data_IF_700609908888
#
_entry.id   IF_700609908888
#
_cell.length_a   1.000
_cell.length_b   1.000
_cell.length_c   1.000
_cell.angle_alpha   90.00
_cell.angle_beta   90.00
_cell.angle_gamma   90.00
#
_symmetry.space_group_name_H-M   'P 1'
#
loop_
_entity.id
_entity.type
_entity.pdbx_description
1 polymer ?
#
# COMPACT_ATOMS: atom_id res chain seq x y z
N UNK A 1 22.24 -12.44 12.48
CA UNK A 1 21.42 -11.37 11.32
C UNK A 1 21.19 -9.60 12.04
N UNK A 2 21.41 -8.78 11.20
CA UNK A 2 20.88 -7.54 11.62
C UNK A 2 19.48 -7.24 11.18
N UNK A 3 18.83 -6.60 12.20
CA UNK A 3 17.65 -6.11 11.84
C UNK A 3 17.38 -4.41 12.74
N UNK A 4 16.33 -4.15 12.42
CA UNK A 4 16.04 -2.49 12.87
C UNK A 4 14.60 -3.03 13.97
N UNK A 5 14.37 -2.99 15.24
CA UNK A 5 13.68 -3.30 16.28
C UNK A 5 13.28 -1.97 17.26
N UNK A 6 11.69 -2.09 17.11
CA UNK A 6 11.31 -1.21 18.13
C UNK A 6 10.89 -1.70 19.88
N UNK A 7 11.88 -1.22 20.83
CA UNK A 7 11.72 -1.88 22.48
C UNK A 7 10.26 -1.30 23.31
N UNK A 8 9.96 -0.18 22.41
CA UNK A 8 9.31 0.70 22.98
C UNK A 8 8.57 1.45 22.04
N UNK A 9 7.06 1.76 22.30
CA UNK A 9 6.83 3.06 20.85
C UNK A 9 7.19 4.04 21.35
N UNK A 10 6.95 5.15 20.00
CA UNK A 10 7.87 6.95 20.03
C UNK A 10 8.04 7.06 18.52
N UNK A 11 8.79 8.05 18.70
CA UNK A 11 9.36 9.03 17.67
C UNK A 11 10.12 8.14 16.65
N UNK A 12 11.04 8.52 15.79
CA UNK A 12 11.92 7.75 15.14
C UNK A 12 13.14 7.09 15.88
N UNK A 13 13.24 7.69 17.01
CA UNK A 13 14.27 7.46 17.93
C UNK A 13 14.56 6.30 18.79
N UNK A 14 13.32 5.63 18.71
CA UNK A 14 13.15 4.43 19.10
C UNK A 14 13.04 3.08 18.10
N UNK A 15 13.66 3.44 17.32
CA UNK A 15 14.12 2.20 15.78
C UNK A 15 15.59 1.99 16.02
N UNK A 16 16.43 0.99 16.48
CA UNK A 16 17.04 0.29 17.05
C UNK A 16 17.48 -0.67 16.36
N UNK A 17 18.95 -0.48 15.48
CA UNK A 17 19.61 -1.55 14.49
C UNK A 17 20.62 -2.28 15.48
N UNK A 18 20.12 -3.41 15.49
CA UNK A 18 20.95 -4.32 16.22
C UNK A 18 20.96 -5.72 15.44
N UNK A 19 22.38 -6.65 16.33
CA UNK A 19 22.59 -7.94 15.95
C UNK A 19 21.38 -8.58 16.73
N UNK A 20 20.21 -9.74 16.32
CA UNK A 20 19.69 -10.29 16.72
C UNK A 20 19.58 -12.09 16.02
N UNK A 21 19.20 -13.18 16.86
CA UNK A 21 19.50 -14.60 16.36
C UNK A 21 19.24 -14.56 14.91
N UNK A 22 19.56 -15.30 13.87
CA UNK A 22 18.97 -15.84 12.06
C UNK A 22 17.59 -16.68 12.83
N UNK A 23 16.72 -16.26 12.39
CA UNK A 23 15.69 -16.89 11.98
C UNK A 23 15.77 -18.14 11.19
N UNK A 24 15.05 -19.30 12.16
CA UNK A 24 14.98 -20.79 11.27
C UNK A 24 13.97 -21.06 10.27
N UNK A 25 14.46 -21.55 9.82
CA UNK A 25 12.67 -21.45 8.22
C UNK A 25 12.11 -22.88 8.98
N UNK A 26 10.98 -23.10 9.34
CA UNK A 26 10.12 -24.04 9.66
C UNK A 26 9.78 -24.85 8.14
N UNK A 27 9.81 -26.45 7.86
CA UNK A 27 9.22 -26.99 6.73
C UNK A 27 8.17 -26.59 5.79
N UNK A 28 7.61 -25.69 6.32
CA UNK A 28 6.48 -25.62 5.43
C UNK A 28 7.22 -23.58 5.04
N UNK A 29 7.96 -23.10 5.69
CA UNK A 29 8.51 -21.69 5.06
C UNK A 29 10.30 -21.47 4.28
N UNK A 30 10.14 -20.44 4.04
CA UNK A 30 10.97 -20.03 2.70
C UNK A 30 11.73 -18.71 3.60
N UNK A 31 13.35 -19.34 3.64
CA UNK A 31 14.36 -18.30 4.36
C UNK A 31 14.91 -17.31 3.31
N UNK A 32 14.30 -16.27 2.98
CA UNK A 32 14.33 -14.93 1.74
C UNK A 32 15.68 -14.02 2.69
N UNK A 33 16.49 -13.78 1.74
CA UNK A 33 17.72 -12.46 2.16
C UNK A 33 17.25 -11.42 1.55
N UNK A 34 16.65 -10.96 2.27
CA UNK A 34 15.94 -9.25 2.22
C UNK A 34 16.95 -8.42 1.50
N UNK A 35 16.49 -7.79 0.36
CA UNK A 35 17.57 -7.06 -0.28
C UNK A 35 16.82 -5.47 -0.74
N UNK A 36 15.62 -5.59 -0.14
CA UNK A 36 14.76 -4.14 -0.03
C UNK A 36 13.62 -4.31 0.75
N UNK A 37 13.15 -3.55 1.01
CA UNK A 37 12.30 -3.15 2.14
C UNK A 37 11.78 -1.83 2.09
N UNK A 38 9.93 -2.08 1.40
CA UNK A 38 9.46 -0.98 1.49
C UNK A 38 8.53 -0.01 2.43
N UNK A 39 8.96 1.32 2.79
CA UNK A 39 8.32 1.66 4.23
C UNK A 39 6.63 2.50 3.50
N UNK A 40 5.89 1.99 4.23
CA UNK A 40 4.46 2.38 4.45
C UNK A 40 3.75 3.06 5.66
N UNK A 41 3.00 3.89 5.45
CA UNK A 41 2.35 4.60 6.60
C UNK A 41 2.10 3.67 7.62
N UNK A 42 2.01 2.73 7.85
CA UNK A 42 1.48 1.43 8.50
C UNK A 42 2.99 1.65 9.34
N UNK A 43 4.27 1.83 9.24
CA UNK A 43 5.09 1.63 9.98
C UNK A 43 5.50 2.67 10.86
N UNK A 44 4.66 4.44 10.65
CA UNK A 44 4.46 5.43 11.40
C UNK A 44 3.89 4.85 12.70
N UNK A 45 2.23 4.22 12.13
CA UNK A 45 1.34 4.03 13.14
C UNK A 45 1.78 3.19 14.00
N UNK A 46 2.28 2.12 13.72
CA UNK A 46 2.81 0.40 14.24
C UNK A 46 4.07 1.09 15.16
N UNK A 47 5.19 1.98 15.13
CA UNK A 47 6.22 2.75 15.91
C UNK A 47 5.09 3.52 16.37
N UNK A 48 4.57 3.85 16.64
CA UNK A 48 3.63 5.27 17.45
C UNK A 48 2.68 4.40 18.58
N UNK A 49 2.82 3.14 17.94
CA UNK A 49 1.94 2.35 19.06
C UNK A 49 0.41 1.81 18.62
N UNK A 50 0.20 0.92 17.77
CA UNK A 50 -1.08 0.48 17.40
C UNK A 50 -1.36 -0.92 18.81
N UNK A 51 -2.62 -1.19 18.50
CA UNK A 51 -3.43 -2.10 19.41
C UNK A 51 -2.76 -3.85 18.90
N UNK A 52 -2.36 -4.17 20.18
CA UNK A 52 -2.28 -5.51 19.52
C UNK A 52 -0.45 -6.04 19.02
N UNK A 53 0.08 -5.39 18.38
CA UNK A 53 1.80 -5.10 18.85
C UNK A 53 2.17 -5.69 19.68
N UNK A 54 3.10 -6.71 20.11
CA UNK A 54 4.37 -7.00 21.03
C UNK A 54 5.94 -6.77 20.76
N UNK A 55 6.25 -5.95 21.82
CA UNK A 55 7.43 -5.68 22.20
C UNK A 55 8.22 -6.49 22.44
N UNK A 56 10.03 -6.78 21.99
CA UNK A 56 10.13 -6.12 20.97
C UNK A 56 9.75 -6.44 19.37
N UNK A 57 9.79 -5.55 18.48
CA UNK A 57 9.07 -5.67 17.20
C UNK A 57 9.70 -5.18 15.72
N UNK A 58 9.67 -5.80 14.78
CA UNK A 58 10.16 -5.74 13.61
C UNK A 58 9.40 -4.91 12.76
N UNK A 59 9.71 -4.02 11.99
CA UNK A 59 8.40 -2.93 11.13
C UNK A 59 8.49 -3.71 9.54
N UNK A 60 8.18 -3.31 8.93
CA UNK A 60 8.66 -3.52 7.41
C UNK A 60 7.17 -4.70 6.38
N UNK A 61 6.57 -4.23 5.81
CA UNK A 61 5.63 -4.95 5.32
C UNK A 61 6.05 -5.69 3.80
N UNK A 62 6.57 -4.73 2.75
CA UNK A 62 7.20 -5.21 1.77
C UNK A 62 8.56 -5.50 1.17
N UNK A 63 8.31 -7.02 1.33
CA UNK A 63 9.45 -7.35 0.99
C UNK A 63 10.22 -7.99 -0.01
N UNK A 64 10.99 -7.36 -0.80
CA UNK A 64 12.03 -8.42 -1.76
C UNK A 64 13.25 -9.24 -1.77
N UNK A 65 13.36 -9.98 -2.22
CA UNK A 65 14.84 -10.50 -2.00
C UNK A 65 15.03 -11.43 -2.76
N UNK A 66 16.36 -13.06 -2.17
CA UNK A 66 16.63 -14.20 -2.94
C UNK A 66 16.22 -14.97 -1.86
N UNK A 67 15.96 -16.03 -2.24
CA UNK A 67 15.87 -17.44 -1.76
C UNK A 67 17.09 -17.82 -1.02
N UNK A 68 17.40 -18.29 0.18
CA UNK A 68 18.54 -18.30 0.61
C UNK A 68 18.49 -20.06 0.86
N UNK A 69 16.85 -20.50 1.69
CA UNK A 69 17.06 -21.80 2.12
C UNK A 69 15.43 -22.06 1.76
N UNK A 70 15.23 -23.52 1.73
CA UNK A 70 13.40 -23.87 1.79
C UNK A 70 13.10 -24.97 2.35
N UNK A 71 12.39 -24.90 3.34
CA UNK A 71 11.91 -25.76 4.19
C UNK A 71 11.35 -27.69 3.63
N UNK A 72 11.85 -28.58 4.24
CA UNK A 72 11.42 -29.77 3.65
C UNK A 72 9.97 -29.83 2.41
N UNK A 73 9.14 -29.55 3.15
CA UNK A 73 7.51 -29.61 2.18
C UNK A 73 7.55 -28.59 1.24
N UNK A 74 8.48 -27.63 0.48
CA UNK A 74 7.85 -26.96 -0.03
C UNK A 74 8.67 -27.60 -1.46
N UNK A 75 8.05 -27.25 -2.71
CA UNK A 75 8.15 -27.21 -3.87
C UNK A 75 7.82 -25.73 -4.86
N UNK A 76 8.56 -25.97 -6.03
CA UNK A 76 8.19 -24.57 -6.94
C UNK A 76 9.09 -23.48 -6.57
N UNK A 77 9.84 -23.71 -5.48
CA UNK A 77 10.91 -22.52 -5.22
C UNK A 77 12.18 -22.80 -4.59
N UNK A 78 13.15 -22.19 -5.19
CA UNK A 78 14.29 -23.05 -4.95
C UNK A 78 15.45 -21.89 -4.99
N UNK A 79 17.02 -22.31 -3.67
CA UNK A 79 17.39 -21.02 -3.24
C UNK A 79 18.35 -20.65 -4.75
N UNK A 80 18.69 -19.59 -4.11
CA UNK A 80 18.92 -18.32 -5.44
C UNK A 80 17.74 -17.59 -5.96
N UNK A 81 16.55 -18.17 -6.13
CA UNK A 81 15.23 -17.59 -6.98
C UNK A 81 15.16 -16.34 -6.49
N UNK A 82 14.77 -15.18 -7.08
CA UNK A 82 14.20 -13.72 -6.74
C UNK A 82 12.84 -14.06 -6.39
N UNK A 83 12.69 -12.91 -5.32
CA UNK A 83 10.95 -13.17 -5.15
C UNK A 83 10.51 -11.86 -4.52
N UNK A 84 9.69 -11.90 -4.56
CA UNK A 84 8.52 -10.93 -3.12
C UNK A 84 8.04 -11.61 -2.07
N UNK A 85 7.65 -11.25 -0.73
CA UNK A 85 6.87 -11.89 -0.13
C UNK A 85 5.82 -10.81 -0.19
N UNK A 86 4.18 -11.72 -0.64
CA UNK A 86 3.03 -11.15 -0.02
C UNK A 86 3.24 -10.51 1.61
N UNK A 87 2.58 -9.38 1.62
CA UNK A 87 2.38 -8.69 3.21
C UNK A 87 1.40 -9.08 4.28
N UNK A 88 0.46 -10.05 3.64
CA UNK A 88 -0.50 -10.50 4.11
C UNK A 88 -0.62 -12.14 5.23
N UNK A 89 -0.69 -11.86 6.45
CA UNK A 89 -0.75 -12.87 7.47
C UNK A 89 -2.14 -13.53 7.55
N UNK A 90 -2.15 -14.43 7.45
CA UNK A 90 -3.47 -15.11 7.63
C UNK A 90 -3.39 -17.04 8.04
N UNK A 91 -4.42 -17.62 8.53
CA UNK A 91 -4.14 -19.13 8.86
C UNK A 91 -4.48 -20.02 7.92
N UNK A 92 -5.12 -19.27 6.92
CA UNK A 92 -4.91 -20.53 5.58
C UNK A 92 -5.85 -21.45 5.14
N UNK A 93 -6.48 -22.01 6.51
CA UNK A 93 -7.40 -22.48 6.57
C UNK A 93 -9.21 -22.47 7.30
N UNK A 94 -9.32 -21.16 7.30
CA UNK A 94 -10.29 -21.08 7.79
C UNK A 94 -11.80 -20.64 6.45
N UNK A 95 -13.00 -20.55 6.46
CA UNK A 95 -13.59 -20.86 5.21
C UNK A 95 -13.45 -18.97 4.64
N UNK A 96 -13.86 -18.42 5.43
CA UNK A 96 -12.60 -16.68 4.39
C UNK A 96 -11.47 -16.80 3.73
N UNK A 97 -10.30 -17.80 4.03
CA UNK A 97 -9.16 -17.70 3.89
C UNK A 97 -9.68 -19.20 2.32
N UNK A 98 -10.45 -20.20 2.62
CA UNK A 98 -10.59 -20.92 1.61
C UNK A 98 -11.13 -20.43 0.81
N UNK A 99 -12.51 -19.51 0.83
CA UNK A 99 -12.94 -18.79 -0.06
C UNK A 99 -12.53 -17.72 -1.10
N UNK A 100 -10.83 -17.62 -0.72
CA UNK A 100 -10.09 -16.73 -1.51
C UNK A 100 -10.08 -15.30 -0.64
N UNK A 101 -10.97 -15.02 0.35
CA UNK A 101 -11.01 -13.77 1.14
C UNK A 101 -10.43 -13.57 1.96
N UNK A 102 -8.51 -13.95 1.96
CA UNK A 102 -8.27 -13.65 3.42
C UNK A 102 -8.41 -12.64 4.22
N UNK A 103 -8.21 -11.43 3.22
CA UNK A 103 -8.10 -10.24 4.14
C UNK A 103 -10.04 -10.13 5.25
N UNK A 104 -10.63 -11.04 4.84
CA UNK A 104 -11.30 -10.90 6.01
C UNK A 104 -11.49 -12.32 6.61
N UNK A 105 -10.07 -13.23 6.93
CA UNK A 105 -9.55 -13.59 8.16
C UNK A 105 -9.52 -13.29 9.57
N UNK A 106 -10.19 -14.06 10.89
CA UNK A 106 -9.88 -13.26 11.92
C UNK A 106 -8.16 -12.96 12.06
N UNK A 107 -7.63 -14.08 11.87
CA UNK A 107 -5.65 -13.92 11.96
C UNK A 107 -5.60 -12.97 10.89
N UNK A 108 -6.17 -12.15 9.92
CA UNK A 108 -5.80 -11.44 9.13
C UNK A 108 -5.12 -10.35 10.08
N UNK A 109 -3.48 -10.51 9.25
CA UNK A 109 -2.81 -8.90 10.15
C UNK A 109 -1.70 -8.70 8.63
N UNK A 110 -1.16 -7.76 8.62
CA UNK A 110 0.11 -7.23 7.81
C UNK A 110 1.62 -7.56 8.29
N UNK A 111 2.29 -8.03 7.69
CA UNK A 111 3.79 -8.15 8.19
C UNK A 111 4.21 -6.95 8.71
N UNK A 112 4.92 -6.80 9.85
CA UNK A 112 5.36 -5.66 10.31
C UNK A 112 4.61 -4.59 11.55
N UNK A 113 3.30 -5.42 11.33
CA UNK A 113 2.29 -5.11 12.51
C UNK A 113 1.87 -6.10 13.07
N UNK A 114 1.15 -6.85 13.16
CA UNK A 114 1.20 -7.86 14.57
C UNK A 114 2.13 -9.03 14.51
N UNK A 115 2.53 -9.29 13.83
CA UNK A 115 3.71 -10.14 13.31
C UNK A 115 4.81 -9.32 12.73
N UNK A 116 5.94 -9.54 12.92
CA UNK A 116 7.30 -9.22 12.53
C UNK A 116 7.61 -9.05 10.99
N UNK A 117 7.84 -8.01 10.62
CA UNK A 117 8.20 -7.49 9.39
C UNK A 117 9.65 -7.92 8.58
N UNK A 118 9.77 -6.98 7.57
CA UNK A 118 11.20 -6.73 6.61
C UNK A 118 12.03 -6.23 7.01
N UNK A 119 12.38 -5.12 8.03
CA UNK A 119 13.06 -4.20 8.16
C UNK A 119 14.39 -5.23 8.75
N UNK A 120 15.18 -6.50 8.30
CA UNK A 120 15.94 -7.32 9.01
C UNK A 120 16.76 -7.91 7.72
N UNK A 121 17.93 -8.58 8.05
CA UNK A 121 18.53 -9.61 6.48
C UNK A 121 18.00 -10.65 6.14
N UNK A 122 17.36 -11.47 7.27
CA UNK A 122 16.78 -12.52 6.73
C UNK A 122 15.25 -12.88 7.24
N UNK A 123 14.65 -12.87 6.51
CA UNK A 123 13.28 -13.21 6.76
C UNK A 123 12.33 -14.50 6.70
N UNK A 124 11.87 -15.43 7.49
CA UNK A 124 11.54 -16.44 7.23
C UNK A 124 10.26 -16.65 7.16
N UNK A 125 9.71 -16.57 5.39
CA UNK A 125 8.55 -16.37 5.13
C UNK A 125 7.74 -18.13 4.58
N UNK A 126 5.88 -17.45 4.83
CA UNK A 126 5.25 -18.73 4.49
C UNK A 126 5.33 -18.69 3.25
N UNK A 127 5.72 -20.41 2.52
CA UNK A 127 5.53 -20.38 1.09
C UNK A 127 5.12 -20.24 0.51
N UNK A 128 3.58 -19.80 1.23
CA UNK A 128 2.30 -19.80 0.08
C UNK A 128 2.26 -17.84 0.46
N UNK A 129 3.24 -17.15 0.79
CA UNK A 129 3.22 -15.91 0.68
C UNK A 129 4.76 -15.53 -0.10
N UNK A 130 5.77 -16.48 -0.81
CA UNK A 130 6.90 -16.24 -1.41
C UNK A 130 6.42 -16.33 -2.93
N UNK A 131 6.37 -15.17 -3.78
CA UNK A 131 6.41 -15.34 -5.26
C UNK A 131 7.43 -14.84 -6.02
N UNK A 132 7.56 -15.90 -6.97
CA UNK A 132 8.66 -15.44 -7.95
C UNK A 132 8.72 -14.43 -9.07
N UNK A 133 9.99 -13.30 -8.96
CA UNK A 133 10.05 -12.54 -9.97
C UNK A 133 10.70 -12.42 -10.95
N UNK A 134 10.24 -12.00 -12.28
CA UNK A 134 10.89 -11.69 -13.24
C UNK A 134 12.01 -11.04 -13.20
N UNK A 135 13.58 -11.32 -13.77
CA UNK A 135 14.98 -11.03 -13.67
C UNK A 135 14.64 -9.64 -14.50
N UNK A 136 13.64 -9.02 -15.10
CA UNK A 136 13.70 -7.79 -15.37
C UNK A 136 13.16 -6.79 -14.94
N UNK A 137 12.53 -7.55 -13.14
CA UNK A 137 12.40 -6.90 -12.46
C UNK A 137 13.25 -6.14 -11.09
N UNK A 138 13.13 -5.24 -11.07
CA UNK A 138 14.37 -4.34 -9.87
C UNK A 138 13.95 -5.13 -8.60
N UNK A 139 14.66 -4.77 -7.14
CA UNK A 139 14.47 -5.73 -6.07
C UNK A 139 13.60 -4.85 -5.11
N UNK A 140 13.97 -3.57 -5.51
CA UNK A 140 13.82 -2.52 -4.90
C UNK A 140 11.90 -1.53 -5.54
N UNK A 141 12.27 -2.04 -7.00
CA UNK A 141 10.81 -2.02 -7.68
C UNK A 141 9.85 -2.75 -6.98
N UNK A 142 10.58 -4.26 -7.39
CA UNK A 142 9.41 -5.44 -6.50
C UNK A 142 9.12 -5.26 -4.93
N UNK A 143 9.85 -4.62 -4.06
CA UNK A 143 9.28 -4.20 -2.63
C UNK A 143 8.63 -3.00 -2.86
N UNK A 144 8.03 -2.39 -3.73
CA UNK A 144 7.49 -1.16 -3.78
C UNK A 144 6.11 -1.12 -4.14
N UNK A 145 5.48 -2.49 -4.31
CA UNK A 145 4.49 -3.35 -5.04
C UNK A 145 3.50 -3.89 -4.04
N UNK A 146 3.93 -4.96 -3.66
CA UNK A 146 2.54 -5.60 -2.97
C UNK A 146 1.65 -4.62 -1.94
N UNK A 147 1.93 -3.98 -0.68
CA UNK A 147 0.88 -3.58 -0.34
C UNK A 147 0.26 -2.21 -0.64
N UNK A 148 0.88 -1.20 -1.73
CA UNK A 148 0.09 -0.70 -2.21
C UNK A 148 -0.83 -0.45 -3.51
N UNK A 149 -0.41 -1.59 -4.16
CA UNK A 149 -0.56 -2.35 -5.74
C UNK A 149 -2.06 -2.99 -5.33
N UNK A 150 -1.83 -4.15 -4.09
CA UNK A 150 -3.22 -5.01 -3.64
C UNK A 150 -4.33 -3.67 -3.16
N UNK A 151 -3.94 -2.73 -2.30
CA UNK A 151 -4.66 -1.83 -1.93
C UNK A 151 -5.41 -1.63 -2.59
N UNK A 152 -5.08 -0.65 -3.44
CA UNK A 152 -5.86 0.26 -4.73
C UNK A 152 -6.27 -0.68 -5.56
N UNK A 153 -6.09 -2.46 -6.19
CA UNK A 153 -6.06 -2.83 -6.74
C UNK A 153 -8.13 -3.58 -6.24
N UNK A 154 -7.90 -3.29 -4.88
CA UNK A 154 -9.07 -4.04 -4.25
C UNK A 154 -10.35 -2.94 -3.97
N UNK A 155 -9.66 -1.86 -3.67
CA UNK A 155 -10.17 -0.27 -3.85
C UNK A 155 -11.11 -0.31 -4.99
N UNK A 156 -10.36 0.03 -6.18
CA UNK A 156 -10.78 0.46 -7.26
C UNK A 156 -11.66 -0.86 -8.26
N UNK A 157 -11.04 -2.25 -7.91
CA UNK A 157 -11.60 -3.38 -8.78
C UNK A 157 -12.45 -4.09 -7.93
N UNK A 158 -11.94 -4.76 -6.33
CA UNK A 158 -12.72 -5.20 -5.90
C UNK A 158 -13.80 -4.85 -5.15
N UNK A 159 -13.90 -3.65 -4.72
CA UNK A 159 -14.90 -2.97 -4.18
C UNK A 159 -15.56 -1.98 -4.79
N UNK A 160 -14.83 -0.59 -5.77
CA UNK A 160 -15.57 -0.19 -6.07
C UNK A 160 -15.99 -0.30 -7.49
N UNK A 161 -15.83 -1.49 -8.14
CA UNK A 161 -16.16 -2.30 -9.34
C UNK A 161 -15.95 -1.01 -10.94
N UNK A 162 -15.28 -0.56 -10.97
CA UNK A 162 -13.86 0.32 -11.58
C UNK A 162 -14.41 0.15 -12.94
N UNK A 163 -14.68 0.67 -14.09
CA UNK A 163 -15.62 0.49 -15.67
C UNK A 163 -14.96 1.34 -16.30
N UNK A 164 -14.45 0.92 -17.25
CA UNK A 164 -14.21 2.14 -18.66
C UNK A 164 -15.33 3.43 -18.71
N UNK A 165 -14.82 4.88 -19.39
CA UNK A 165 -15.69 5.29 -19.38
C UNK A 165 -16.07 6.46 -17.90
N UNK A 166 -15.28 5.66 -16.97
CA UNK A 166 -15.72 6.13 -15.65
C UNK A 166 -14.66 7.49 -15.33
N UNK A 167 -15.06 8.49 -14.47
CA UNK A 167 -14.03 9.68 -13.40
C UNK A 167 -13.76 9.18 -12.25
N UNK A 168 -12.40 9.34 -12.29
CA UNK A 168 -12.10 8.73 -10.86
C UNK A 168 -11.29 10.03 -9.94
N UNK A 169 -11.50 10.18 -8.55
CA UNK A 169 -10.36 11.41 -8.52
C UNK A 169 -9.99 10.47 -7.62
N UNK A 170 -8.63 10.55 -7.67
CA UNK A 170 -7.43 9.51 -6.48
C UNK A 170 -6.89 10.98 -5.95
N UNK A 171 -6.71 11.09 -4.32
CA UNK A 171 -6.17 11.79 -3.45
C UNK A 171 -4.76 11.64 -3.59
N UNK A 172 -3.94 12.83 -3.46
CA UNK A 172 -2.45 12.22 -2.80
C UNK A 172 -1.78 11.29 -3.99
N UNK A 173 -1.71 12.07 -5.28
CA UNK A 173 -0.71 11.65 -6.49
C UNK A 173 0.58 11.16 -5.89
N UNK A 174 1.09 11.80 -4.93
CA UNK A 174 2.46 11.24 -4.61
C UNK A 174 2.49 9.89 -3.70
N UNK A 175 1.70 9.57 -3.24
CA UNK A 175 1.45 8.16 -2.33
C UNK A 175 1.80 6.93 -2.72
N UNK A 176 2.33 5.72 -2.26
CA UNK A 176 2.44 4.91 -2.93
C UNK A 176 1.09 4.60 -3.12
N UNK A 177 0.01 4.43 -2.27
CA UNK A 177 -1.33 3.96 -2.94
C UNK A 177 -1.71 5.08 -3.90
N UNK A 178 -2.05 6.21 -4.23
CA UNK A 178 -2.08 7.38 -5.04
C UNK A 178 -1.95 6.98 -6.09
N UNK A 179 -0.25 6.83 -6.54
CA UNK A 179 0.15 6.15 -7.50
C UNK A 179 -0.06 5.05 -8.32
N UNK A 180 -0.49 4.12 -7.27
CA UNK A 180 -0.96 2.67 -7.76
C UNK A 180 -2.42 2.78 -8.52
N UNK A 181 -3.11 4.08 -7.28
CA UNK A 181 -4.54 3.96 -7.62
C UNK A 181 -4.78 5.06 -9.55
N UNK A 182 -4.23 5.59 -9.87
CA UNK A 182 -3.70 6.64 -10.82
C UNK A 182 -3.89 5.39 -11.79
N UNK A 183 -2.78 4.79 -12.03
CA UNK A 183 -2.11 3.89 -12.79
C UNK A 183 -3.55 3.00 -12.99
N UNK A 184 -3.90 2.15 -12.19
CA UNK A 184 -4.82 1.07 -12.31
C UNK A 184 -6.19 1.43 -12.94
N UNK A 185 -6.66 2.93 -12.17
CA UNK A 185 -7.59 3.97 -12.89
C UNK A 185 -7.13 3.86 -14.71
N UNK A 186 -6.25 4.56 -15.06
CA UNK A 186 -6.11 3.85 -16.25
C UNK A 186 -6.11 2.94 -17.42
N UNK A 187 -5.72 2.26 -16.67
CA UNK A 187 -5.68 0.60 -17.06
C UNK A 187 -6.77 -0.06 -17.32
N UNK A 188 -8.05 0.61 -16.46
CA UNK A 188 -9.37 0.70 -16.64
C UNK A 188 -10.11 1.53 -17.73
N UNK A 189 -9.13 2.34 -18.49
CA UNK A 189 -9.54 3.73 -19.58
C UNK A 189 -10.86 4.43 -18.28
N UNK A 190 -10.20 4.72 -17.33
CA UNK A 190 -10.97 5.99 -16.77
C UNK A 190 -10.50 7.21 -16.90
N UNK A 191 -11.26 8.21 -16.85
CA UNK A 191 -10.57 9.84 -16.61
C UNK A 191 -9.99 10.00 -15.67
N UNK A 192 -9.14 9.96 -14.97
CA UNK A 192 -8.31 10.33 -13.61
C UNK A 192 -8.00 11.78 -13.12
N UNK A 193 -9.02 12.40 -12.29
CA UNK A 193 -8.58 13.46 -11.47
C UNK A 193 -7.08 13.51 -10.91
N UNK A 194 -6.61 13.88 -10.22
CA UNK A 194 -5.30 13.59 -8.46
C UNK A 194 -5.25 14.88 -8.15
N UNK A 195 -4.87 14.93 -6.89
CA UNK A 195 -4.41 16.02 -6.15
C UNK A 195 -2.89 16.14 -5.49
N UNK A 196 -2.34 17.13 -5.59
CA UNK A 196 -1.51 17.80 -4.78
C UNK A 196 -0.70 18.78 -4.13
N UNK A 197 0.49 18.84 -3.41
CA UNK A 197 0.12 19.95 -2.96
C UNK A 197 0.98 20.76 -3.42
N UNK A 198 1.97 20.78 -4.45
CA UNK A 198 2.87 20.99 -5.09
C UNK A 198 3.51 21.24 -6.78
N UNK A 199 3.39 21.62 -7.18
CA UNK A 199 3.65 21.65 -9.05
C UNK A 199 4.43 20.29 -9.53
N UNK A 200 5.69 20.58 -8.89
CA UNK A 200 6.09 18.70 -9.08
C UNK A 200 5.56 17.72 -9.40
N UNK A 201 5.12 17.43 -7.87
CA UNK A 201 4.24 16.53 -7.53
C UNK A 201 3.03 16.46 -8.76
N UNK A 202 2.63 17.68 -9.09
CA UNK A 202 1.57 17.64 -10.38
C UNK A 202 1.75 17.02 -11.57
N UNK A 203 3.05 17.73 -12.21
CA UNK A 203 3.31 17.33 -13.05
C UNK A 203 3.81 15.59 -12.93
N UNK A 204 4.33 14.96 -12.16
CA UNK A 204 4.88 14.01 -11.91
C UNK A 204 3.01 13.11 -11.99
N UNK A 205 2.46 13.00 -11.44
CA UNK A 205 0.95 12.37 -11.14
C UNK A 205 0.38 12.86 -12.78
N UNK A 206 0.53 14.06 -13.62
CA UNK A 206 0.03 14.31 -15.43
C UNK A 206 1.21 13.21 -16.06
N UNK A 207 2.21 12.55 -15.98
CA UNK A 207 3.17 11.56 -16.15
C UNK A 207 2.62 10.28 -15.94
N UNK A 208 1.91 10.20 -15.09
CA UNK A 208 1.29 8.59 -14.45
C UNK A 208 0.18 8.77 -15.10
N UNK A 209 -0.32 9.49 -15.94
CA UNK A 209 -1.60 9.23 -16.87
C UNK A 209 -2.85 10.04 -16.42
N UNK A 210 -2.66 10.62 -15.05
CA UNK A 210 -3.70 11.61 -14.62
C UNK A 210 -4.48 12.52 -15.90
N UNK A 211 -5.36 12.56 -15.87
CA UNK A 211 -6.03 13.61 -17.19
C UNK A 211 -5.96 15.29 -16.45
N UNK A 212 -6.49 15.06 -15.15
CA UNK A 212 -6.20 16.60 -14.42
C UNK A 212 -5.85 16.09 -12.76
N UNK A 213 -5.16 17.24 -12.67
CA UNK A 213 -4.69 17.46 -11.53
C UNK A 213 -4.85 19.08 -10.59
N UNK A 214 -5.09 18.94 -9.10
CA UNK A 214 -5.42 19.86 -8.52
C UNK A 214 -4.83 20.17 -7.61
N UNK A 215 -3.80 21.65 -7.74
CA UNK A 215 -3.73 22.05 -6.11
C UNK A 215 -4.10 22.04 -4.88
N UNK A 216 -3.96 21.36 -4.37
CA UNK A 216 -5.59 21.71 -2.81
C UNK A 216 -4.64 22.29 -1.94
N UNK A 217 -3.51 22.95 -1.83
CA UNK A 217 -3.26 24.12 -1.15
C UNK A 217 -3.38 25.58 -1.89
N UNK A 218 -4.16 25.77 -2.95
CA UNK A 218 -4.43 26.96 -3.65
C UNK A 218 -5.97 26.68 -4.84
N UNK A 219 -6.25 25.55 -4.64
CA UNK A 219 -7.82 25.44 -5.25
C UNK A 219 -8.66 24.52 -4.26
N UNK A 220 -10.08 24.70 -4.21
CA UNK A 220 -10.30 23.99 -3.38
C UNK A 220 -11.21 22.82 -4.64
N UNK A 221 -10.72 21.16 -3.59
CA UNK A 221 -11.02 20.34 -4.46
C UNK A 221 -12.41 19.95 -5.41
N UNK A 222 -13.70 20.62 -4.66
CA UNK A 222 -15.06 20.04 -4.89
C UNK A 222 -15.19 21.12 -6.31
N UNK A 223 -14.85 22.10 -6.14
CA UNK A 223 -14.94 23.29 -7.03
C UNK A 223 -14.68 22.58 -7.98
N UNK A 224 -13.35 22.84 -7.86
CA UNK A 224 -12.09 21.69 -9.13
C UNK A 224 -13.01 21.04 -9.85
N UNK A 225 -13.44 20.24 -9.52
CA UNK A 225 -13.92 19.05 -9.44
C UNK A 225 -15.48 19.01 -10.42
N UNK A 226 -16.15 19.95 -9.88
CA UNK A 226 -17.04 20.55 -9.94
C UNK A 226 -16.83 21.32 -11.99
N UNK A 227 -15.83 22.31 -11.87
CA UNK A 227 -15.72 22.32 -12.87
C UNK A 227 -15.31 21.77 -14.51
N UNK A 228 -14.25 20.66 -13.84
CA UNK A 228 -13.92 19.35 -14.36
C UNK A 228 -14.78 18.67 -15.38
N UNK A 229 -15.94 18.36 -14.42
CA UNK A 229 -17.33 17.36 -14.51
C UNK A 229 -18.37 18.34 -15.21
N UNK A 230 -18.04 19.57 -15.52
CA UNK A 230 -19.62 20.26 -15.66
C UNK A 230 -20.37 19.72 -14.61
N UNK A 231 -20.32 20.18 -13.19
CA UNK A 231 -21.24 19.99 -12.34
C UNK A 231 -21.65 18.38 -11.80
N UNK A 232 -21.61 17.71 -13.22
CA UNK A 232 -21.51 16.16 -12.31
C UNK A 232 -21.12 15.49 -11.48
N UNK A 233 -20.03 15.61 -11.61
CA UNK A 233 -19.10 15.33 -9.94
C UNK A 233 -18.68 13.63 -10.47
N UNK A 234 -17.80 13.24 -9.48
CA UNK A 234 -16.71 11.68 -10.02
C UNK A 234 -17.64 10.24 -10.03
N UNK A 235 -17.56 9.15 -10.54
CA UNK A 235 -17.94 8.12 -10.36
C UNK A 235 -17.61 7.16 -8.77
N UNK A 236 -16.04 7.82 -8.60
CA UNK A 236 -15.34 6.83 -7.41
C UNK A 236 -14.27 7.86 -6.97
N UNK A 237 -14.23 8.16 -5.64
CA UNK A 237 -12.96 8.49 -5.08
C UNK A 237 -12.21 7.54 -4.30
N UNK A 238 -11.02 8.06 -4.28
CA UNK A 238 -9.87 6.77 -3.96
C UNK A 238 -9.68 8.05 -2.49
N UNK A 239 -10.10 7.24 -1.48
CA UNK A 239 -9.37 8.38 -0.39
C UNK A 239 -8.56 7.69 0.32
N UNK A 240 -7.51 7.98 1.15
CA UNK A 240 -6.94 7.65 2.72
C UNK A 240 -6.22 8.45 3.31
N UNK A 241 -6.43 9.69 3.06
CA UNK A 241 -6.45 10.95 3.76
C UNK A 241 -6.66 11.43 5.37
N UNK A 242 -8.24 11.12 5.14
CA UNK A 242 -9.28 10.78 6.10
C UNK A 242 -9.73 12.34 6.34
N UNK A 243 -9.44 12.79 7.94
CA UNK A 243 -10.30 13.78 8.11
C UNK A 243 -10.19 15.37 7.90
N UNK A 244 -9.17 15.65 7.12
CA UNK A 244 -8.48 17.08 6.22
C UNK A 244 -9.58 16.94 4.87
N UNK A 245 -9.64 15.59 4.43
CA UNK A 245 -10.15 15.59 3.02
C UNK A 245 -12.09 15.33 2.69
N UNK A 246 -11.90 14.83 3.90
CA UNK A 246 -12.90 14.00 3.88
C UNK A 246 -14.54 14.63 2.75
N UNK A 247 -14.80 15.78 3.98
CA UNK A 247 -16.02 16.42 3.09
C UNK A 247 -16.04 17.17 2.16
N UNK A 248 -14.72 17.19 1.37
CA UNK A 248 -14.47 17.76 -0.26
C UNK A 248 -14.52 16.63 -1.15
N UNK A 249 -14.24 15.42 -0.35
CA UNK A 249 -14.39 14.01 -1.26
C UNK A 249 -15.82 14.00 -1.35
N UNK A 250 -16.42 13.66 -0.35
CA UNK A 250 -18.17 13.52 -0.49
C UNK A 250 -18.43 14.17 -1.22
N UNK A 251 -18.65 15.92 -1.49
CA UNK A 251 -18.95 16.72 -2.40
C UNK A 251 -18.69 16.44 -3.51
N UNK A 252 -17.43 15.73 -3.96
CA UNK A 252 -17.37 15.58 -5.64
C UNK A 252 -17.70 14.39 -6.26
N UNK A 253 -18.66 13.67 -5.19
CA UNK A 253 -18.91 12.42 -5.75
C UNK A 253 -20.13 12.90 -6.68
N UNK A 254 -20.44 12.20 -7.71
CA UNK A 254 -21.76 12.58 -8.40
C UNK A 254 -23.00 11.66 -7.78
N UNK A 255 -24.30 11.30 -8.05
CA UNK A 255 -25.81 10.73 -7.26
C UNK A 255 -24.81 9.10 -7.93
N UNK A 256 -25.34 8.49 -7.04
CA UNK A 256 -24.71 7.05 -7.18
C UNK A 256 -23.14 6.54 -6.66
N UNK A 257 -22.41 7.83 -6.97
CA UNK A 257 -21.19 7.84 -6.86
C UNK A 257 -20.65 7.09 -5.31
N UNK A 258 -19.43 6.32 -5.52
CA UNK A 258 -18.44 5.81 -4.58
C UNK A 258 -17.44 6.33 -4.48
N UNK A 259 -17.22 6.76 -2.54
CA UNK A 259 -16.53 6.65 -2.23
C UNK A 259 -15.74 5.42 -0.99
N UNK A 260 -14.17 4.97 -1.68
CA UNK A 260 -13.69 3.96 -1.17
C UNK A 260 -12.39 4.31 -0.73
N UNK A 261 -12.29 3.89 0.54
CA UNK A 261 -11.26 4.58 2.21
C UNK A 261 -10.09 2.98 2.02
N UNK A 262 -9.00 3.87 2.46
CA UNK A 262 -7.94 2.67 3.15
C UNK A 262 -7.29 3.09 4.14
N UNK A 263 -7.42 4.45 4.28
CA UNK A 263 -6.60 4.92 5.37
C UNK A 263 -7.13 6.40 6.45
N UNK A 264 -6.41 6.70 7.12
CA UNK A 264 -6.93 7.84 7.98
C UNK A 264 -5.59 8.95 8.14
N UNK A 265 -4.53 9.37 7.65
CA UNK A 265 -3.13 9.68 7.99
C UNK A 265 -3.72 11.09 8.38
N UNK A 266 -4.48 11.83 8.32
CA UNK A 266 -4.82 13.44 9.07
C UNK A 266 -5.77 12.97 9.82
N UNK A 267 -6.43 11.72 10.47
CA UNK A 267 -7.47 11.70 11.60
C UNK A 267 -8.53 10.71 11.07
N UNK A 268 -8.86 9.68 12.00
CA UNK A 268 -10.21 8.76 11.47
C UNK A 268 -11.52 9.14 11.82
N UNK A 269 -11.69 10.58 12.52
CA UNK A 269 -12.92 10.27 12.66
C UNK A 269 -13.23 11.56 11.87
N UNK A 270 -14.69 11.28 11.59
CA UNK A 270 -14.99 11.99 10.23
C UNK A 270 -16.84 12.32 10.77
N UNK A 271 -17.01 13.60 10.07
CA UNK A 271 -19.01 13.90 10.28
C UNK A 271 -19.44 13.46 8.63
N UNK A 272 -20.89 12.49 8.58
CA UNK A 272 -21.81 12.35 7.36
C UNK A 272 -22.68 13.05 7.44
N UNK A 273 -23.39 13.99 6.75
CA UNK A 273 -24.71 14.46 6.66
C UNK A 273 -25.38 13.09 5.71
N UNK A 274 -26.25 12.16 6.41
CA UNK A 274 -26.88 11.47 6.03
C UNK A 274 -27.86 11.58 5.33
N UNK A 275 -28.51 13.25 5.38
CA UNK A 275 -29.29 13.31 4.02
C UNK A 275 -28.66 13.66 2.60
N UNK A 276 -27.61 14.18 2.55
CA UNK A 276 -26.26 14.22 1.47
C UNK A 276 -26.15 12.23 1.05
N UNK A 277 -26.35 11.81 2.02
CA UNK A 277 -25.63 10.43 1.74
C UNK A 277 -26.55 9.26 1.20
N UNK A 278 -28.13 9.69 1.32
CA UNK A 278 -29.52 8.55 0.89
C UNK A 278 -29.75 9.56 -0.09
N UNK A 279 -29.77 10.82 -0.05
CA UNK A 279 -30.64 11.70 -1.56
C UNK A 279 -30.12 11.53 -2.66
N UNK A 280 -28.57 11.28 -2.37
CA UNK A 280 -27.57 11.05 -3.65
C UNK A 280 -27.22 9.51 -3.96
N UNK A 281 -28.26 8.53 -3.00
CA UNK A 281 -27.50 7.27 -3.21
C UNK A 281 -26.36 6.75 -3.19
N UNK A 282 -25.22 7.65 -2.15
CA UNK A 282 -23.92 7.64 -2.29
C UNK A 282 -23.35 6.04 -1.53
N UNK A 283 -22.13 5.62 -1.90
CA UNK A 283 -21.51 4.52 -1.76
C UNK A 283 -20.67 4.74 -0.54
N UNK A 284 -20.60 4.53 0.46
CA UNK A 284 -18.96 4.51 1.36
C UNK A 284 -18.63 3.40 1.68
N UNK A 285 -17.42 2.78 0.93
CA UNK A 285 -16.79 1.41 1.30
C UNK A 285 -15.35 1.68 1.81
N UNK A 286 -15.39 0.67 2.88
CA UNK A 286 -13.94 0.66 3.33
C UNK A 286 -12.99 -0.91 3.43
N UNK A 287 -11.64 -0.15 2.62
CA UNK A 287 -11.08 -1.50 2.30
C UNK A 287 -9.80 -1.68 3.18
N UNK A 288 -9.79 -2.91 3.23
CA UNK A 288 -8.01 -3.19 3.91
C UNK A 288 -7.46 -4.14 3.38
N UNK A 289 -6.40 -4.21 3.01
CA UNK A 289 -5.69 -4.48 2.27
C UNK A 289 -6.40 -4.93 0.83
N UNK A 290 -6.02 -6.36 0.45
CA UNK A 290 -6.84 -6.81 -0.37
C UNK A 290 -6.73 -8.54 -0.19
N UNK A 291 -7.14 -9.27 -1.17
CA UNK A 291 -6.79 -10.80 -1.62
C UNK A 291 -5.47 -11.35 -1.77
N UNK A 292 -5.03 -12.91 -2.08
CA UNK A 292 -3.74 -13.18 -2.85
C UNK A 292 -4.11 -12.87 -4.09
N UNK A 293 -5.59 -13.41 -4.48
CA UNK A 293 -5.98 -13.23 -5.77
C UNK A 293 -5.51 -11.91 -6.43
N UNK A 294 -6.16 -11.21 -5.96
CA UNK A 294 -6.27 -9.68 -6.49
C UNK A 294 -4.35 -8.94 -6.38
N UNK A 295 -3.60 -9.56 -5.60
CA UNK A 295 -2.47 -9.16 -5.46
C UNK A 295 -1.69 -9.87 -6.55
N UNK A 296 -1.68 -11.14 -7.21
CA UNK A 296 -1.21 -12.08 -8.30
C UNK A 296 -1.80 -11.23 -9.85
N UNK A 297 -3.01 -10.81 -9.67
CA UNK A 297 -4.13 -10.05 -10.34
C UNK A 297 -3.18 -8.54 -11.26
N UNK A 298 -2.68 -7.67 -9.93
CA UNK A 298 -1.93 -6.82 -10.02
C UNK A 298 -0.12 -7.02 -10.68
N UNK A 299 0.27 -7.87 -9.53
CA UNK A 299 1.43 -8.52 -10.35
C UNK A 299 1.65 -8.69 -11.46
N UNK A 300 0.79 -9.41 -12.24
CA UNK A 300 0.42 -9.95 -13.93
C UNK A 300 0.56 -8.71 -14.44
N UNK A 301 -0.02 -7.46 -13.88
CA UNK A 301 0.19 -6.54 -14.91
C UNK A 301 1.46 -5.57 -14.54
N UNK A 302 1.95 -5.51 -13.76
CA UNK A 302 3.56 -5.11 -13.39
C UNK A 302 4.50 -5.54 -13.89
N UNK A 303 4.51 -7.19 -14.10
CA UNK A 303 4.89 -8.08 -14.51
C UNK A 303 4.98 -8.13 -16.15
N UNK A 304 4.06 -7.47 -16.83
CA UNK A 304 3.93 -6.85 -18.20
C UNK A 304 3.98 -5.72 -18.35
N UNK A 305 4.70 -4.93 -17.67
CA UNK A 305 5.07 -3.90 -17.58
C UNK A 305 3.86 -2.66 -18.12
N UNK A 306 2.69 -3.33 -17.45
CA UNK A 306 1.63 -2.36 -17.65
C UNK A 306 1.34 -1.07 -16.76
N UNK A 307 1.94 -1.43 -15.33
CA UNK A 307 1.76 -1.01 -14.44
C UNK A 307 3.36 -0.97 -13.76
N UNK A 308 3.76 0.35 -13.18
CA UNK A 308 4.94 1.11 -12.81
C UNK A 308 5.18 1.22 -12.07
N UNK A 309 5.74 0.35 -10.53
CA UNK A 309 6.13 1.10 -9.07
C UNK A 309 7.30 1.96 -9.61
N UNK A 310 7.01 2.88 -8.77
CA UNK A 310 7.72 3.96 -8.54
C UNK A 310 8.13 4.16 -7.01
N UNK A 311 10.02 3.89 -7.18
CA UNK A 311 10.68 4.49 -5.87
C UNK A 311 11.47 5.69 -6.04
N UNK A 312 11.08 6.64 -4.92
CA UNK A 312 11.40 7.72 -4.19
C UNK A 312 13.18 7.75 -4.47
N UNK A 313 13.00 7.29 -3.24
CA UNK A 313 14.66 7.39 -2.32
C UNK A 313 14.59 5.92 -1.93
N UNK A 314 16.34 5.44 -1.79
CA UNK A 314 16.57 4.00 -0.68
C UNK A 314 17.56 4.68 -0.04
N UNK A 315 17.49 4.03 1.33
CA UNK A 315 18.49 3.95 2.71
C UNK A 315 18.94 2.70 2.75
N UNK A 316 20.17 2.45 3.48
CA UNK A 316 20.64 1.95 4.03
C UNK A 316 19.72 1.13 5.60
N UNK A 317 19.37 -0.29 5.62
CA UNK A 317 18.84 0.00 6.91
C UNK A 317 19.18 0.01 8.35
N UNK A 318 20.76 0.50 8.31
CA UNK A 318 21.43 1.56 9.17
C UNK A 318 20.72 2.76 9.46
N UNK A 319 20.02 2.85 8.55
CA UNK A 319 19.72 4.55 8.67
C UNK A 319 18.41 4.81 8.44
N UNK A 320 17.33 3.78 9.05
CA UNK A 320 16.42 3.44 8.99
C UNK A 320 15.30 4.94 9.69
N UNK A 321 15.80 5.53 10.89
CA UNK A 321 15.79 6.86 11.18
C UNK A 321 15.61 7.61 10.55
N UNK A 322 16.23 7.75 9.42
CA UNK A 322 16.12 8.54 8.39
C UNK A 322 14.89 8.51 7.14
N UNK A 323 15.25 7.52 7.16
CA UNK A 323 13.94 7.03 6.42
C UNK A 323 12.37 7.51 6.58
N UNK A 324 12.28 7.01 8.06
CA UNK A 324 11.31 7.19 9.09
C UNK A 324 10.69 8.81 8.31
N UNK A 325 11.94 9.55 9.03
CA UNK A 325 11.79 10.80 8.84
C UNK A 325 11.44 11.60 7.67
N UNK A 326 12.19 11.18 6.83
CA UNK A 326 11.43 11.45 5.07
C UNK A 326 10.11 11.28 4.66
N UNK A 327 9.95 10.15 5.14
CA UNK A 327 8.37 9.74 5.20
C UNK A 327 7.27 10.25 5.56
N UNK A 328 7.59 10.80 7.00
CA UNK A 328 6.55 11.90 8.06
C UNK A 328 6.80 12.74 7.23
N UNK A 329 7.65 13.43 7.09
CA UNK A 329 7.58 14.79 5.78
C UNK A 329 7.06 15.12 4.90
N UNK A 330 6.63 13.64 4.42
CA UNK A 330 5.64 13.64 2.88
C UNK A 330 6.09 14.56 1.87
N UNK A 331 7.59 14.29 1.95
CA UNK A 331 8.38 15.04 0.58
C UNK A 331 8.46 13.92 -0.56
N UNK A 332 8.05 12.64 -0.56
CA UNK A 332 8.42 11.58 -1.54
C UNK A 332 7.48 11.92 -2.57
N UNK A 333 7.60 11.22 -3.82
CA UNK A 333 6.95 10.70 -4.73
C UNK A 333 6.55 9.11 -5.08
N UNK A 334 6.39 8.40 -4.54
CA UNK A 334 6.76 6.83 -4.68
C UNK A 334 6.79 6.54 -3.89
N UNK A 335 7.73 5.24 -3.27
CA UNK A 335 7.66 4.35 -2.22
C UNK A 335 9.05 4.92 -2.01
N UNK A 336 9.24 4.79 -0.66
CA UNK A 336 10.45 4.81 0.02
C UNK A 336 11.28 3.30 0.45
N UNK A 337 12.59 2.78 0.22
CA UNK A 337 13.03 1.58 0.34
C UNK A 337 13.88 1.70 1.47
N UNK A 338 14.14 0.50 2.24
CA UNK A 338 15.33 0.73 3.05
C UNK A 338 16.02 -0.95 2.72
N UNK A 339 17.49 -0.65 2.49
CA UNK A 339 18.18 -2.01 2.34
C UNK A 339 19.01 -2.50 3.19
N UNK A 340 18.98 -3.94 3.54
CA UNK A 340 19.63 -4.45 4.60
C UNK A 340 21.33 -4.88 3.70
#
# INVERSE_FOLDING_TARGET
MKAVRIHQFGGPEVLTYEDIPDPQPRNDQVLVKVKACSLNHLDLWVRKGLPGVKLPHILGSDIAGEVVEVGEYISGVKPGQRVLVAPMHFCGHCVKCLAGVQNQCREFTVLGNAVDGGNCELFAAPAASVIPIPDSLDLNQAASVPLVFVTAWHMLVGLAGVRPGQTVLVLGASSGVGIAAIQIAKLFHCRVITTAGDESKLEKGRALGADYVINHYKQKISEEVRRITSKEGVDIVVEHVGAATWEESMKCLKTAGTLVTCGATTGPSVGIDLRHLFARQLRILGAYMGTMGELHEALGHVFARRLTPVVDRTFPLSEIRAAHEYLEKSQMFGKVIVNP
#
